data_IF_547574931387
#
_entry.id   IF_547574931387
#
_cell.length_a   1.000
_cell.length_b   1.000
_cell.length_c   1.000
_cell.angle_alpha   90.00
_cell.angle_beta   90.00
_cell.angle_gamma   90.00
#
_symmetry.space_group_name_H-M   'P 1'
#
loop_
_entity.id
_entity.type
_entity.pdbx_description
1 polymer ?
#
# COMPACT_ATOMS: atom_id res chain seq x y z
N UNK A 1 -4.48 -15.76 -7.43
CA UNK A 1 -3.55 -14.99 -7.27
C UNK A 1 -3.17 -13.85 -6.65
N UNK A 2 -4.68 -12.81 -7.45
CA UNK A 2 -4.29 -11.21 -7.08
C UNK A 2 -4.14 -10.87 -5.29
N UNK A 3 -5.35 -12.08 -4.31
CA UNK A 3 -5.59 -11.80 -2.99
C UNK A 3 -4.38 -11.97 -2.58
N UNK A 4 -4.09 -12.99 -2.52
CA UNK A 4 -2.19 -13.29 -1.69
C UNK A 4 -1.35 -11.71 -2.50
N UNK A 5 -1.35 -10.89 -3.42
CA UNK A 5 -0.96 -9.80 -3.36
C UNK A 5 -1.71 -8.43 -2.87
N UNK A 6 -2.45 -8.44 -2.52
CA UNK A 6 -4.03 -7.39 -2.17
C UNK A 6 -3.38 -7.81 -0.36
N UNK A 7 -3.21 -8.86 -0.08
CA UNK A 7 -2.61 -9.17 1.00
C UNK A 7 -1.71 -8.44 1.73
N UNK A 8 -0.24 -8.71 0.62
CA UNK A 8 0.97 -7.78 0.98
C UNK A 8 0.62 -6.51 0.75
N UNK A 9 -0.02 -6.54 -0.17
CA UNK A 9 -0.14 -4.51 0.10
C UNK A 9 -0.85 -4.10 0.46
N UNK A 10 -1.85 -4.06 1.41
CA UNK A 10 -2.71 -4.31 2.81
C UNK A 10 -2.12 -4.61 3.89
N UNK A 11 -1.11 -5.19 4.04
CA UNK A 11 0.00 -5.33 5.02
C UNK A 11 1.08 -4.49 4.94
N UNK A 12 1.39 -4.18 3.85
CA UNK A 12 2.35 -2.81 3.74
C UNK A 12 2.24 -1.39 3.71
N UNK A 13 0.40 -1.62 2.90
CA UNK A 13 0.40 0.07 3.36
C UNK A 13 -0.03 0.11 5.27
N UNK A 14 -0.32 -0.58 5.92
CA UNK A 14 -0.34 -0.80 7.03
C UNK A 14 0.72 -0.51 7.89
N UNK A 15 1.73 -1.06 7.31
CA UNK A 15 2.95 -0.59 7.86
C UNK A 15 3.11 0.90 7.95
N UNK A 16 3.01 1.71 7.35
CA UNK A 16 3.12 3.29 7.19
C UNK A 16 1.91 3.67 8.75
N UNK A 17 1.23 2.66 9.08
CA UNK A 17 0.85 2.75 10.75
C UNK A 17 1.42 2.79 11.94
N UNK A 18 2.40 1.63 11.39
CA UNK A 18 3.41 1.32 12.39
C UNK A 18 4.35 2.29 12.74
N UNK A 19 4.92 2.60 11.87
CA UNK A 19 5.58 3.97 11.41
C UNK A 19 5.26 5.20 12.66
N UNK A 20 3.92 5.40 12.48
CA UNK A 20 2.84 6.08 13.13
C UNK A 20 2.63 5.70 14.88
N UNK A 21 3.05 5.30 15.23
CA UNK A 21 2.79 4.66 16.81
C UNK A 21 4.20 5.40 17.16
N UNK A 22 4.31 6.12 18.04
CA UNK A 22 5.26 6.50 18.99
C UNK A 22 5.67 5.77 20.13
N UNK A 23 5.25 4.20 19.96
CA UNK A 23 5.71 3.58 21.35
C UNK A 23 6.69 2.36 20.60
N UNK A 24 6.87 2.52 19.23
CA UNK A 24 7.55 1.17 18.65
C UNK A 24 8.89 1.11 18.92
N UNK A 25 9.25 -0.31 19.23
CA UNK A 25 10.48 -0.80 19.54
C UNK A 25 11.33 -0.50 18.35
N UNK A 26 12.74 -0.59 18.88
CA UNK A 26 13.71 0.30 17.59
C UNK A 26 13.64 -1.27 16.35
N UNK A 27 13.35 -2.46 16.73
CA UNK A 27 13.34 -3.30 16.34
C UNK A 27 12.43 -3.25 14.56
N UNK A 28 11.02 -2.81 15.43
CA UNK A 28 9.54 -2.73 14.64
C UNK A 28 10.05 -1.34 13.97
N UNK A 29 11.00 -0.46 14.27
CA UNK A 29 11.29 0.65 13.13
C UNK A 29 11.79 0.28 12.31
N UNK A 30 12.96 -0.81 12.41
CA UNK A 30 14.06 -1.03 11.65
C UNK A 30 13.46 -1.64 10.29
N UNK A 31 11.99 -3.08 10.62
CA UNK A 31 10.98 -3.78 9.70
C UNK A 31 10.67 -2.43 9.23
N UNK A 32 9.98 -1.79 9.57
CA UNK A 32 8.89 -0.91 8.76
C UNK A 32 9.62 0.36 7.65
N UNK A 33 10.86 0.61 8.12
CA UNK A 33 12.01 0.97 6.89
C UNK A 33 12.52 0.42 5.48
N UNK A 34 12.75 -0.99 6.20
CA UNK A 34 12.94 -2.15 4.75
C UNK A 34 11.56 -2.65 4.24
N UNK A 35 10.61 -2.99 4.88
CA UNK A 35 9.23 -3.20 4.23
C UNK A 35 9.12 -1.71 3.45
N UNK A 36 9.02 -0.99 3.99
CA UNK A 36 8.70 0.48 3.29
C UNK A 36 9.75 0.39 2.10
N UNK A 37 10.84 0.37 2.40
CA UNK A 37 11.77 0.30 0.64
C UNK A 37 11.44 -0.39 -0.75
N UNK A 38 10.48 -1.68 -0.06
CA UNK A 38 9.78 -2.38 -1.27
C UNK A 38 8.59 -1.76 -1.82
N UNK A 39 8.05 -0.79 -1.19
CA UNK A 39 6.73 -0.62 -1.55
C UNK A 39 6.19 0.23 -3.02
N UNK A 40 7.83 0.70 -3.45
CA UNK A 40 7.31 1.52 -4.67
C UNK A 40 7.38 0.02 -5.64
N UNK A 41 8.03 -1.02 -5.74
CA UNK A 41 8.24 -2.25 -6.42
C UNK A 41 6.59 -2.88 -6.14
N UNK A 42 6.48 -3.48 -5.12
CA UNK A 42 5.42 -3.69 -4.75
C UNK A 42 4.19 -3.09 -5.50
N UNK A 43 3.71 -1.66 -5.35
CA UNK A 43 2.72 -0.95 -6.26
C UNK A 43 3.05 -1.25 -7.07
N UNK A 44 3.80 -0.75 -7.51
CA UNK A 44 4.09 -1.37 -9.41
C UNK A 44 3.53 -2.93 -9.64
N UNK A 45 3.87 -3.89 -9.09
CA UNK A 45 3.43 -4.92 -9.73
C UNK A 45 1.80 -5.28 -8.97
N UNK A 46 1.25 -4.73 -7.88
CA UNK A 46 -0.10 -4.88 -7.92
C UNK A 46 -0.59 -3.58 -9.05
N UNK A 47 -0.61 -2.71 -9.44
CA UNK A 47 -1.09 -2.14 -10.41
C UNK A 47 -1.12 -2.84 -11.60
N UNK A 48 0.07 -2.96 -12.08
CA UNK A 48 0.01 -4.38 -13.33
C UNK A 48 -0.92 -5.91 -13.37
N UNK A 49 -0.94 -5.81 -12.09
CA UNK A 49 -2.22 -7.24 -11.79
C UNK A 49 -3.58 -6.70 -11.72
N UNK A 50 -3.87 -5.81 -11.08
CA UNK A 50 -5.04 -5.27 -10.85
C UNK A 50 -5.32 -4.59 -12.58
N UNK A 51 -4.40 -4.16 -13.19
CA UNK A 51 -4.94 -3.87 -14.81
C UNK A 51 -5.43 -5.97 -15.73
N UNK A 52 -4.18 -6.16 -15.72
CA UNK A 52 -4.06 -7.65 -15.74
C UNK A 52 -5.25 -8.26 -15.72
N UNK A 53 -6.00 -8.39 -15.03
CA UNK A 53 -6.77 -9.46 -14.16
C UNK A 53 -8.29 -9.02 -14.27
N UNK A 54 -8.26 -7.57 -14.20
CA UNK A 54 -9.47 -6.68 -14.60
C UNK A 54 -10.71 -7.38 -14.24
N UNK A 55 -10.80 -7.65 -12.55
CA UNK A 55 -12.03 -8.01 -11.79
C UNK A 55 -12.78 -6.94 -10.67
N UNK A 56 -13.50 -6.25 -12.15
CA UNK A 56 -14.76 -5.41 -11.73
C UNK A 56 -15.35 -5.85 -10.30
N UNK A 57 -15.99 -5.05 -9.42
CA UNK A 57 -15.28 -3.87 -8.79
C UNK A 57 -13.20 -3.68 -8.02
N UNK A 58 -13.28 -5.28 -7.88
CA UNK A 58 -12.07 -5.48 -7.05
C UNK A 58 -10.64 -4.91 -7.52
N UNK A 59 -10.42 -4.85 -8.79
CA UNK A 59 -9.10 -4.50 -9.35
C UNK A 59 -9.33 -3.24 -9.54
N UNK A 60 -10.01 -2.25 -9.33
CA UNK A 60 -10.28 -0.49 -8.83
C UNK A 60 -9.54 -0.27 -7.70
N UNK A 61 -9.66 -1.27 -6.45
CA UNK A 61 -9.57 -1.14 -5.64
C UNK A 61 -7.99 -1.38 -5.36
N UNK A 62 -7.58 -2.82 -6.28
CA UNK A 62 -6.18 -2.99 -6.38
C UNK A 62 -4.88 -2.25 -6.94
N UNK A 63 -5.78 -1.60 -8.32
CA UNK A 63 -5.20 -0.36 -8.77
C UNK A 63 -4.99 0.83 -8.01
N UNK A 64 -6.23 1.26 -7.27
CA UNK A 64 -5.73 2.05 -6.06
C UNK A 64 -4.70 2.09 -4.34
N UNK A 65 -4.64 0.55 -4.52
CA UNK A 65 -3.91 0.62 -3.45
C UNK A 65 -2.45 0.36 -3.83
N UNK A 66 -2.17 -0.01 -5.06
CA UNK A 66 -0.57 0.14 -5.93
C UNK A 66 -0.12 1.70 -5.68
N UNK A 67 -1.54 2.42 -6.65
CA UNK A 67 -0.91 4.03 -6.30
C UNK A 67 -0.75 4.50 -5.13
N UNK A 68 -1.53 4.20 -3.97
CA UNK A 68 -1.37 4.73 -2.74
C UNK A 68 0.21 3.84 -2.43
N UNK A 69 0.59 2.75 -2.49
CA UNK A 69 1.76 2.50 -2.48
C UNK A 69 2.86 2.96 -2.59
N UNK A 70 2.94 3.12 -4.26
CA UNK A 70 3.56 3.91 -4.77
C UNK A 70 4.19 5.49 -4.21
N UNK A 71 2.77 6.26 -3.93
CA UNK A 71 2.79 7.50 -3.28
C UNK A 71 3.11 7.67 -2.04
N UNK A 72 3.53 6.59 -1.00
CA UNK A 72 3.92 6.44 0.23
C UNK A 72 5.48 6.92 0.66
N UNK A 73 6.21 6.99 -1.19
CA UNK A 73 7.70 6.81 -0.69
C UNK A 73 8.09 7.95 -1.65
N UNK A 74 6.84 8.87 -2.33
CA UNK A 74 7.33 10.26 -2.92
C UNK A 74 7.91 10.90 -2.28
N UNK A 75 6.96 11.26 -0.59
CA UNK A 75 8.14 12.22 -0.22
C UNK A 75 9.27 12.09 0.24
N UNK A 76 9.66 10.76 0.36
CA UNK A 76 11.03 10.69 0.18
C UNK A 76 11.96 11.14 -1.03
N UNK A 77 11.46 11.38 -2.11
CA UNK A 77 12.07 11.37 -3.68
C UNK A 77 12.97 12.70 -3.20
N UNK A 78 13.70 13.39 -3.08
CA UNK A 78 14.10 14.85 -3.06
C UNK A 78 14.27 15.58 -4.13
N UNK A 79 13.54 14.84 -5.25
CA UNK A 79 13.61 15.89 -7.01
C UNK A 79 12.33 15.98 -6.90
N UNK A 80 11.03 15.69 -6.29
CA UNK A 80 9.67 16.05 -6.18
C UNK A 80 8.83 17.27 -6.38
N UNK A 81 8.69 18.24 -6.87
CA UNK A 81 8.42 19.19 -6.95
C UNK A 81 7.14 19.56 -5.62
N UNK A 82 7.13 20.28 -5.07
CA UNK A 82 6.13 20.88 -3.88
C UNK A 82 4.59 20.31 -3.79
N UNK A 83 3.90 20.56 -5.19
CA UNK A 83 2.77 19.82 -5.17
C UNK A 83 2.53 18.17 -5.05
N UNK A 84 3.33 17.43 -5.65
CA UNK A 84 3.27 15.77 -5.38
C UNK A 84 3.85 15.76 -4.20
N UNK A 85 4.83 16.29 -3.24
CA UNK A 85 4.73 16.18 -1.56
C UNK A 85 3.44 16.02 -0.93
N UNK A 86 2.85 17.24 -1.77
CA UNK A 86 1.78 17.38 -0.91
C UNK A 86 0.54 16.85 -1.11
N UNK A 87 0.06 16.17 -2.41
CA UNK A 87 -0.54 14.93 -2.85
C UNK A 87 -0.16 14.09 -2.06
N UNK A 88 1.41 13.54 -1.71
CA UNK A 88 1.58 12.05 -1.39
C UNK A 88 1.23 12.00 -0.23
N UNK A 89 1.78 13.12 1.00
CA UNK A 89 1.15 13.66 2.29
C UNK A 89 -0.68 13.01 2.65
N UNK A 90 -1.56 13.80 1.89
CA UNK A 90 -2.76 13.80 1.77
C UNK A 90 -3.14 12.24 1.39
N UNK A 91 -2.46 11.66 0.42
CA UNK A 91 -2.82 10.37 0.20
C UNK A 91 -2.14 9.27 1.24
N UNK A 92 -1.20 9.76 1.44
CA UNK A 92 -0.66 9.08 3.14
C UNK A 92 -1.79 9.11 4.22
N UNK A 93 -2.25 9.95 4.17
CA UNK A 93 -3.50 9.80 5.53
C UNK A 93 -4.31 9.20 5.28
N UNK A 94 -5.10 8.52 3.61
CA UNK A 94 -5.87 7.58 3.14
C UNK A 94 -4.87 6.43 3.43
N UNK A 95 -3.74 5.97 3.45
CA UNK A 95 -3.17 4.91 3.54
C UNK A 95 -3.75 3.88 4.22
N UNK A 96 -3.89 4.50 5.25
CA UNK A 96 -4.50 3.14 6.73
C UNK A 96 -6.10 3.13 6.04
N UNK A 97 -6.76 3.44 5.91
CA UNK A 97 -8.22 2.98 5.99
C UNK A 97 -8.25 1.56 4.48
N UNK A 98 -7.08 2.84 2.97
CA UNK A 98 -7.49 2.00 2.40
C UNK A 98 -6.52 0.12 2.02
N UNK A 99 -5.61 0.39 3.07
CA UNK A 99 -4.43 -0.88 3.55
C UNK A 99 -5.24 -2.00 4.34
N UNK A 100 -6.21 -1.32 5.28
CA UNK A 100 -7.30 -2.43 6.03
C UNK A 100 -8.36 -2.57 4.71
N UNK A 101 -8.94 -2.21 3.81
CA UNK A 101 -10.21 -2.69 3.03
C UNK A 101 -9.64 -3.71 2.24
N UNK A 102 -8.03 -3.09 1.60
CA UNK A 102 -7.05 -4.24 0.68
C UNK A 102 -6.66 -5.44 1.94
N UNK A 103 -6.72 -5.39 2.93
CA UNK A 103 -6.30 -6.65 3.03
C UNK A 103 -7.56 -7.69 3.35
N UNK A 104 -8.75 -6.86 3.89
CA UNK A 104 -9.62 -7.66 3.96
C UNK A 104 -10.32 -8.30 2.84
N UNK A 105 -10.32 -7.39 1.60
CA UNK A 105 -10.84 -7.97 0.37
C UNK A 105 -9.61 -8.89 0.06
N UNK A 106 -8.54 -8.80 -0.01
CA UNK A 106 -7.41 -9.97 0.03
C UNK A 106 -7.43 -11.23 0.61
N UNK A 107 -8.01 -11.27 1.90
CA UNK A 107 -8.82 -11.98 3.29
C UNK A 107 -9.92 -13.29 2.28
N UNK A 108 -10.45 -12.15 1.85
CA UNK A 108 -12.01 -12.35 1.55
C UNK A 108 -12.26 -13.40 0.73
N UNK A 109 -11.52 -13.11 -0.30
CA UNK A 109 -10.89 -13.77 -1.86
C UNK A 109 -9.91 -14.62 -1.61
N UNK A 110 -9.14 -14.91 -0.59
CA UNK A 110 -8.09 -15.87 -0.56
C UNK A 110 -9.54 -17.05 -0.16
N UNK A 111 -9.85 -16.85 0.57
CA UNK A 111 -11.09 -17.91 1.25
C UNK A 111 -12.27 -18.28 0.14
N UNK A 112 -11.98 -17.94 -1.03
CA UNK A 112 -12.79 -17.84 -1.97
C UNK A 112 -14.52 -17.53 -1.66
N UNK A 113 -14.88 -16.57 -0.71
CA UNK A 113 -16.00 -15.84 -0.29
C UNK A 113 -16.68 -14.88 -1.66
N UNK A 114 -15.51 -14.25 -2.50
CA UNK A 114 -15.37 -13.18 -3.57
C UNK A 114 -14.86 -13.59 -4.52
#
# INVERSE_FOLDING_TARGET
MIEILNIIAGLILCIGLLEAIPAMGKHLVKLAKFLGSFQIIIGIIVIIAGIYYWSFPWALVTIFAGLILAAGILPAIPALGKHLVKLAKWLGGFQTIIGLIVLIIGILGLIGTI
#
